data_IF_470216282061
#
_entry.id   IF_470216282061
#
_cell.length_a   1.000
_cell.length_b   1.000
_cell.length_c   1.000
_cell.angle_alpha   90.00
_cell.angle_beta   90.00
_cell.angle_gamma   90.00
#
_symmetry.space_group_name_H-M   'P 1'
#
loop_
_entity.id
_entity.type
_entity.pdbx_description
1 polymer ?
#
# COMPACT_ATOMS: atom_id res chain seq x y z
N UNK A 1 -15.71 27.30 10.13
CA UNK A 1 -14.65 26.69 10.39
C UNK A 1 -14.85 24.98 10.67
N UNK A 2 -14.81 24.17 9.73
CA UNK A 2 -15.07 22.99 9.85
C UNK A 2 -13.14 22.09 10.85
N UNK A 3 -13.55 21.88 11.76
CA UNK A 3 -12.59 21.43 12.63
C UNK A 3 -12.52 19.74 12.10
N UNK A 4 -10.90 19.02 12.06
CA UNK A 4 -10.83 18.02 11.66
C UNK A 4 -11.71 16.95 12.30
N UNK A 5 -11.85 17.03 13.20
CA UNK A 5 -12.91 16.04 14.46
C UNK A 5 -14.51 16.78 13.43
N UNK A 6 -14.78 17.68 13.33
CA UNK A 6 -16.39 17.41 12.57
C UNK A 6 -16.06 16.73 11.09
N UNK A 7 -15.24 16.69 10.50
CA UNK A 7 -14.89 16.26 8.71
C UNK A 7 -14.87 14.44 9.54
N UNK A 8 -14.38 13.79 10.80
CA UNK A 8 -14.54 12.77 10.67
C UNK A 8 -15.35 12.14 11.30
N UNK A 9 -16.38 12.80 11.84
CA UNK A 9 -17.57 12.42 12.16
C UNK A 9 -18.81 12.44 10.95
N UNK A 10 -18.48 13.63 10.16
CA UNK A 10 -19.21 13.72 8.89
C UNK A 10 -18.70 12.53 7.80
N UNK A 11 -17.24 11.61 8.05
CA UNK A 11 -17.17 10.45 7.04
C UNK A 11 -17.82 9.28 7.79
N UNK A 12 -17.91 8.89 9.51
CA UNK A 12 -18.02 8.32 10.04
C UNK A 12 -19.63 7.69 9.45
N UNK A 13 -20.67 9.06 9.69
CA UNK A 13 -22.24 9.26 9.63
C UNK A 13 -22.26 8.69 8.11
N UNK A 14 -21.45 9.00 7.51
CA UNK A 14 -21.57 9.00 5.81
C UNK A 14 -21.41 7.66 5.62
N UNK A 15 -20.33 7.08 5.97
CA UNK A 15 -20.20 5.47 5.66
C UNK A 15 -21.16 4.48 6.34
N UNK A 16 -22.02 4.68 7.74
CA UNK A 16 -22.51 3.98 8.18
C UNK A 16 -23.89 4.40 7.49
N UNK A 17 -24.02 4.98 6.03
CA UNK A 17 -25.15 5.18 5.73
C UNK A 17 -25.08 4.26 4.14
N UNK A 18 -24.10 4.13 3.81
CA UNK A 18 -23.44 3.37 2.33
C UNK A 18 -23.75 1.57 2.58
N UNK A 19 -24.47 0.74 1.56
CA UNK A 19 -24.65 -0.12 1.51
C UNK A 19 -22.85 -1.09 2.26
N UNK A 20 -23.41 -2.60 2.85
CA UNK A 20 -21.77 -2.86 2.93
C UNK A 20 -21.02 -2.94 1.83
N UNK A 21 -19.97 -3.18 1.90
CA UNK A 21 -18.61 -3.11 0.84
C UNK A 21 -18.75 -4.82 0.52
N UNK A 22 -18.86 -4.73 -1.22
CA UNK A 22 -18.42 -6.10 -1.60
C UNK A 22 -16.88 -6.93 -1.19
N UNK A 23 -16.99 -7.96 -1.32
CA UNK A 23 -16.04 -8.57 -0.59
C UNK A 23 -15.04 -8.87 -1.57
N UNK A 24 -14.96 -8.30 -2.83
CA UNK A 24 -14.17 -8.24 -4.37
C UNK A 24 -14.02 -6.58 -4.63
N UNK A 25 -12.32 -6.68 -4.33
CA UNK A 25 -12.01 -5.39 -4.79
C UNK A 25 -11.63 -5.49 -6.22
N UNK A 26 -11.76 -4.16 -7.38
CA UNK A 26 -11.84 -3.89 -8.58
C UNK A 26 -11.28 -2.85 -8.57
N UNK A 27 -9.90 -3.46 -9.23
CA UNK A 27 -8.47 -2.28 -9.62
C UNK A 27 -8.91 -2.11 -11.05
N UNK A 28 -9.41 -1.05 -11.65
CA UNK A 28 -9.98 -0.37 -13.19
C UNK A 28 -8.79 0.87 -13.18
N UNK A 29 -8.13 0.12 -14.82
CA UNK A 29 -6.76 1.28 -15.12
C UNK A 29 -7.69 1.71 -16.69
N UNK A 30 -7.48 3.07 -16.29
CA UNK A 30 -8.23 3.78 -17.28
C UNK A 30 -7.09 5.06 -18.24
N UNK A 31 -7.47 5.48 -19.38
CA UNK A 31 -6.43 6.23 -20.04
C UNK A 31 -7.11 7.50 -19.86
N UNK A 32 -6.23 8.21 -19.25
CA UNK A 32 -6.57 9.36 -18.58
C UNK A 32 -7.53 10.66 -19.71
N UNK A 33 -7.31 10.26 -20.89
CA UNK A 33 -7.42 11.40 -21.79
C UNK A 33 -9.27 11.42 -21.79
N UNK A 34 -9.68 9.36 -22.37
CA UNK A 34 -11.31 9.34 -22.85
C UNK A 34 -11.55 8.46 -21.85
N UNK A 35 -10.90 8.49 -20.84
CA UNK A 35 -11.48 7.15 -19.76
C UNK A 35 -11.72 5.56 -20.35
N UNK A 36 -11.06 5.50 -21.69
CA UNK A 36 -11.14 4.14 -22.22
C UNK A 36 -9.75 3.07 -21.04
N UNK A 37 -10.62 1.73 -21.38
CA UNK A 37 -10.25 0.65 -20.25
C UNK A 37 -8.84 0.01 -20.80
N UNK A 38 -7.81 0.25 -20.36
CA UNK A 38 -6.61 -0.07 -20.28
C UNK A 38 -6.76 -1.50 -19.53
N UNK A 39 -7.29 -2.25 -18.29
CA UNK A 39 -7.39 -3.40 -18.02
C UNK A 39 -7.96 -3.01 -16.67
N UNK A 40 -8.70 -4.61 -16.22
CA UNK A 40 -9.37 -4.19 -14.60
C UNK A 40 -8.37 -5.64 -13.90
N UNK A 41 -8.19 -6.04 -12.60
CA UNK A 41 -7.72 -6.93 -11.99
C UNK A 41 -8.87 -6.98 -10.65
N UNK A 42 -8.78 -8.07 -10.44
CA UNK A 42 -10.41 -8.40 -9.24
C UNK A 42 -9.36 -9.53 -8.64
N UNK A 43 -9.87 -9.11 -7.03
CA UNK A 43 -9.01 -9.88 -6.00
C UNK A 43 -10.05 -9.95 -4.92
N UNK A 44 -10.23 -10.93 -3.95
CA UNK A 44 -10.87 -11.08 -2.45
C UNK A 44 -10.51 -10.17 -1.85
N UNK A 45 -11.56 -9.34 -1.01
CA UNK A 45 -10.99 -8.38 -0.04
C UNK A 45 -10.75 -9.32 1.15
N UNK A 46 -9.06 -9.69 1.91
CA UNK A 46 -8.85 -10.45 2.55
C UNK A 46 -8.19 -9.25 3.70
N UNK A 47 -9.72 -9.33 4.92
CA UNK A 47 -9.44 -8.32 5.78
C UNK A 47 -8.35 -8.44 6.65
N UNK A 48 -8.10 -9.98 6.83
CA UNK A 48 -6.54 -10.53 8.31
C UNK A 48 -5.79 -10.02 7.26
N UNK A 49 -5.46 -10.26 6.17
CA UNK A 49 -4.12 -9.83 5.42
C UNK A 49 -4.07 -8.31 5.13
N UNK A 50 -4.88 -7.60 5.43
CA UNK A 50 -5.19 -5.88 4.80
C UNK A 50 -4.14 -5.36 6.30
N UNK A 51 -5.57 -5.86 7.48
CA UNK A 51 -5.01 -5.42 9.03
C UNK A 51 -3.59 -5.84 9.49
N UNK A 52 -3.48 -7.18 8.87
CA UNK A 52 -1.64 -7.26 9.44
C UNK A 52 -0.85 -6.28 8.81
N UNK A 53 -1.13 -5.64 7.41
CA UNK A 53 -0.64 -4.81 6.51
C UNK A 53 0.03 -3.95 7.25
N UNK A 54 -1.67 -3.19 7.76
CA UNK A 54 -1.20 -1.69 8.38
C UNK A 54 -0.65 -1.79 9.14
N UNK A 55 -1.21 -2.81 10.43
CA UNK A 55 -0.27 -3.27 11.68
C UNK A 55 1.25 -2.72 11.77
N UNK A 56 1.63 -3.87 10.23
CA UNK A 56 3.26 -3.72 9.87
C UNK A 56 4.10 -2.39 9.57
N UNK A 57 3.38 -1.51 9.05
CA UNK A 57 3.44 -0.46 8.85
C UNK A 57 3.11 0.93 9.89
N UNK A 58 2.28 0.56 10.29
CA UNK A 58 1.98 1.35 11.88
C UNK A 58 3.13 1.26 12.65
N UNK A 59 3.74 -0.08 12.99
CA UNK A 59 4.69 -0.22 14.09
C UNK A 59 5.83 0.44 13.36
N UNK A 60 6.11 0.24 12.38
CA UNK A 60 7.46 1.05 11.79
C UNK A 60 7.16 2.98 12.36
N UNK A 61 6.25 3.31 11.55
CA UNK A 61 6.01 4.67 11.35
C UNK A 61 5.59 5.17 12.84
N UNK A 62 5.14 4.40 13.93
CA UNK A 62 5.29 4.46 15.41
C UNK A 62 6.84 4.15 16.18
N UNK A 63 7.96 3.90 15.12
CA UNK A 63 8.98 3.47 15.80
C UNK A 63 9.02 1.99 16.81
N UNK A 64 7.98 1.51 16.49
CA UNK A 64 7.85 -0.01 17.64
C UNK A 64 8.52 -1.26 17.12
N UNK A 65 9.01 -0.60 15.81
CA UNK A 65 9.70 -1.61 14.57
C UNK A 65 10.64 -1.22 13.85
N UNK A 66 11.93 -1.51 14.25
CA UNK A 66 13.07 -1.42 13.09
C UNK A 66 12.86 -0.93 11.81
N UNK A 67 13.53 -0.07 10.41
CA UNK A 67 12.93 -0.43 9.09
C UNK A 67 14.01 -2.05 8.82
N UNK A 68 12.81 -2.11 8.01
CA UNK A 68 13.41 -4.03 7.14
C UNK A 68 13.47 -3.57 5.81
N UNK A 69 14.63 -3.97 5.09
CA UNK A 69 15.40 -4.21 3.48
C UNK A 69 13.67 -5.01 2.72
N UNK A 70 13.71 -4.73 1.84
CA UNK A 70 12.87 -5.12 0.81
C UNK A 70 12.69 -6.58 0.41
N UNK A 71 11.65 -6.95 0.69
CA UNK A 71 11.25 -8.50 1.08
C UNK A 71 12.02 -9.14 -1.12
N UNK A 72 12.38 -10.83 -1.12
CA UNK A 72 12.76 -10.87 -2.43
C UNK A 72 11.87 -10.52 -3.58
N UNK A 73 10.79 -10.38 -3.04
CA UNK A 73 9.30 -10.64 -3.91
C UNK A 73 9.43 -8.98 -4.83
N UNK A 74 9.78 -8.05 -3.66
CA UNK A 74 9.85 -6.67 -3.99
C UNK A 74 11.22 -5.88 -4.18
N UNK A 75 12.18 -6.77 -4.53
CA UNK A 75 13.54 -6.68 -4.72
C UNK A 75 13.62 -5.60 -5.86
N UNK A 76 12.63 -5.66 -6.76
CA UNK A 76 12.47 -4.80 -8.12
C UNK A 76 12.38 -3.73 -7.35
N UNK A 77 12.01 -3.11 -6.90
CA UNK A 77 11.94 -1.50 -6.17
C UNK A 77 13.63 -1.46 -6.31
N UNK A 78 14.40 -1.98 -5.32
CA UNK A 78 15.64 -1.15 -5.20
C UNK A 78 16.60 -0.99 -6.90
N UNK A 79 15.77 -1.26 -7.83
CA UNK A 79 16.24 -0.82 -9.24
C UNK A 79 16.16 0.66 -9.52
N UNK A 80 15.12 1.36 -8.31
CA UNK A 80 14.69 2.81 -8.45
C UNK A 80 14.99 3.25 -7.08
N UNK A 81 15.98 2.49 -6.03
CA UNK A 81 15.90 3.11 -4.66
C UNK A 81 17.42 4.25 -4.86
N UNK A 82 17.26 5.45 -4.43
CA UNK A 82 18.03 6.32 -4.83
C UNK A 82 19.38 5.96 -3.89
N UNK A 83 18.92 4.84 -2.81
CA UNK A 83 20.39 4.49 -1.73
C UNK A 83 21.12 2.71 -2.12
N UNK A 84 20.44 2.78 -3.56
CA UNK A 84 21.07 1.55 -3.59
C UNK A 84 22.70 1.07 -3.45
N UNK A 85 23.57 1.92 -3.98
CA UNK A 85 25.04 2.13 -3.57
C UNK A 85 25.51 1.49 -2.25
N UNK A 86 24.80 2.22 -1.39
CA UNK A 86 25.04 2.16 0.28
C UNK A 86 24.23 1.30 0.39
N UNK A 87 23.00 0.81 0.31
CA UNK A 87 22.50 -0.21 1.09
C UNK A 87 23.18 -1.47 1.44
N UNK A 88 23.15 -1.82 2.58
CA UNK A 88 24.02 -3.10 2.90
C UNK A 88 23.36 -4.21 2.67
N UNK A 89 21.74 -4.20 2.38
CA UNK A 89 21.14 -5.66 1.56
C UNK A 89 21.69 -6.17 0.36
N UNK A 90 22.59 -4.81 -0.69
CA UNK A 90 23.13 -5.11 -1.58
C UNK A 90 24.64 -5.64 -1.84
N UNK A 91 24.88 -5.56 -0.81
CA UNK A 91 26.78 -5.61 -0.89
C UNK A 91 26.74 -7.05 -0.38
N UNK A 92 26.21 -7.74 -0.10
CA UNK A 92 25.90 -9.28 0.15
C UNK A 92 25.75 -10.59 -1.28
N UNK A 93 25.34 -9.40 -2.78
CA UNK A 93 25.80 -9.98 -3.61
C UNK A 93 27.01 -10.27 -4.30
N UNK A 94 27.80 -11.11 -4.12
CA UNK A 94 28.93 -11.45 -4.60
C UNK A 94 28.98 -11.24 -6.10
N UNK A 95 30.15 -10.87 -6.60
CA UNK A 95 30.36 -10.81 -8.12
C UNK A 95 30.03 -11.96 -9.21
N UNK A 96 29.48 -11.80 -9.93
CA UNK A 96 29.34 -12.61 -11.16
C UNK A 96 30.78 -13.09 -11.25
N UNK A 97 31.44 -14.56 -11.21
CA UNK A 97 32.40 -15.02 -11.50
C UNK A 97 32.79 -15.23 -13.38
#
# INVERSE_FOLDING_TARGET
>A
MQTLNDLVAYYRNTCCMLPPAQDQLLLRYEYQEDQSLIGEDQFAYDADWLNNQLKSCLEFWRGEREPSYAAEEERWKCNFCSFYSQCPANSKLDPPS
#
